data_IF_777951597880
#
_entry.id   IF_777951597880
#
_cell.length_a   1.000
_cell.length_b   1.000
_cell.length_c   1.000
_cell.angle_alpha   90.00
_cell.angle_beta   90.00
_cell.angle_gamma   90.00
#
_symmetry.space_group_name_H-M   'P 1'
#
loop_
_entity.id
_entity.type
_entity.pdbx_description
1 polymer ?
#
# COMPACT_ATOMS: atom_id res chain seq x y z
N UNK A 1 12.12 13.04 -18.78
CA UNK A 1 11.12 12.01 -18.39
C UNK A 1 9.63 11.68 -19.20
N UNK A 2 9.50 10.58 -19.87
CA UNK A 2 8.41 10.14 -20.26
C UNK A 2 7.16 10.79 -19.42
N UNK A 3 5.40 10.52 -19.54
CA UNK A 3 4.83 10.20 -18.56
C UNK A 3 4.43 9.48 -18.26
N UNK A 4 5.11 8.41 -19.12
CA UNK A 4 5.38 6.44 -18.64
C UNK A 4 6.18 6.16 -17.46
N UNK A 5 7.61 7.16 -17.35
CA UNK A 5 8.12 7.47 -16.15
C UNK A 5 8.15 8.06 -15.17
N UNK A 6 7.29 9.39 -15.19
CA UNK A 6 6.46 9.95 -14.24
C UNK A 6 5.65 9.18 -13.37
N UNK A 7 4.79 8.37 -14.09
CA UNK A 7 3.41 7.87 -13.74
C UNK A 7 3.66 6.65 -13.07
N UNK A 8 4.60 5.35 -13.41
CA UNK A 8 5.54 4.36 -12.98
C UNK A 8 5.94 4.90 -11.49
N UNK A 9 7.19 5.87 -11.65
CA UNK A 9 7.71 6.12 -10.60
C UNK A 9 6.93 6.88 -9.32
N UNK A 10 5.55 6.91 -9.44
CA UNK A 10 4.81 7.88 -8.62
C UNK A 10 3.98 6.69 -7.76
N UNK A 11 3.86 5.84 -8.85
CA UNK A 11 2.81 4.31 -8.43
C UNK A 11 4.15 2.95 -7.65
N UNK A 12 5.05 3.06 -8.07
CA UNK A 12 6.42 2.40 -7.29
C UNK A 12 6.29 3.38 -6.07
N UNK A 13 6.96 4.86 -6.20
CA UNK A 13 6.68 5.26 -4.55
C UNK A 13 5.16 5.01 -3.57
N UNK A 14 4.22 4.64 -4.22
CA UNK A 14 2.99 4.38 -3.78
C UNK A 14 2.84 3.16 -2.95
N UNK A 15 3.34 2.37 -3.76
CA UNK A 15 3.95 0.63 -3.46
C UNK A 15 4.61 1.17 -1.65
N UNK A 16 5.76 1.27 -2.38
CA UNK A 16 6.91 1.49 -1.32
C UNK A 16 6.41 1.89 0.12
N UNK A 17 5.11 3.65 0.13
CA UNK A 17 4.75 3.49 1.32
C UNK A 17 3.97 3.11 1.86
N UNK A 18 3.18 2.20 1.02
CA UNK A 18 1.97 0.78 1.66
C UNK A 18 3.13 -0.23 2.11
N UNK A 19 3.98 -0.71 1.68
CA UNK A 19 5.06 -1.62 2.12
C UNK A 19 5.39 -0.88 3.57
N UNK A 20 5.85 -0.44 3.74
CA UNK A 20 6.17 0.66 5.21
C UNK A 20 5.28 0.88 5.55
N UNK A 21 3.91 1.33 5.76
CA UNK A 21 2.95 1.08 6.00
C UNK A 21 2.36 -0.19 7.37
N UNK A 22 2.88 -1.56 6.30
CA UNK A 22 2.42 -3.00 6.57
C UNK A 22 3.62 -2.89 7.68
N UNK A 23 4.74 -2.20 7.63
CA UNK A 23 5.81 -2.75 8.28
C UNK A 23 5.93 -1.77 9.88
N UNK A 24 4.96 -0.82 9.63
CA UNK A 24 5.04 -0.04 10.84
C UNK A 24 3.31 -0.94 11.86
N UNK A 25 2.65 -1.24 11.05
CA UNK A 25 1.53 -1.73 11.64
C UNK A 25 2.00 -3.16 12.18
N UNK A 26 3.02 -3.87 11.94
CA UNK A 26 3.09 -5.37 12.68
C UNK A 26 3.75 -4.60 13.30
N UNK A 27 5.08 -3.51 13.50
CA UNK A 27 5.82 -3.27 14.39
C UNK A 27 4.90 -2.89 15.94
N UNK A 28 4.21 -2.24 15.31
CA UNK A 28 3.36 -1.79 16.85
C UNK A 28 2.61 -2.78 16.84
N UNK A 29 1.94 -3.47 16.17
CA UNK A 29 1.40 -5.08 16.87
C UNK A 29 2.14 -5.62 17.93
N UNK A 30 3.28 -6.18 17.65
CA UNK A 30 4.50 -7.12 18.50
C UNK A 30 4.32 -6.29 19.26
N UNK A 31 4.53 -4.80 19.13
CA UNK A 31 4.70 -3.78 20.83
C UNK A 31 3.27 -4.07 21.62
N UNK A 32 2.13 -4.02 21.01
CA UNK A 32 1.54 -3.97 22.03
C UNK A 32 0.66 -5.44 22.21
N UNK A 33 0.75 -6.46 21.64
CA UNK A 33 0.80 -8.03 22.21
C UNK A 33 1.78 -8.20 22.88
N UNK A 34 3.34 -7.81 23.17
CA UNK A 34 4.21 -8.09 23.98
C UNK A 34 3.20 -7.21 25.55
N UNK A 35 2.86 -5.62 25.31
CA UNK A 35 2.17 -4.99 26.52
C UNK A 35 0.64 -5.97 26.80
N UNK A 36 0.23 -6.85 26.18
CA UNK A 36 -1.10 -7.19 26.32
C UNK A 36 -1.14 -8.07 27.28
N UNK A 37 -1.70 -7.78 28.91
CA UNK A 37 -1.90 -9.14 29.85
C UNK A 37 -2.23 -10.30 29.87
N UNK A 38 -3.18 -10.48 28.47
CA UNK A 38 -3.86 -11.38 28.32
C UNK A 38 -4.01 -11.91 27.15
N UNK A 39 -4.42 -13.22 26.67
CA UNK A 39 -4.74 -13.89 25.50
C UNK A 39 -5.42 -13.52 24.27
N UNK A 40 -6.45 -13.10 25.15
CA UNK A 40 -7.71 -12.47 24.34
C UNK A 40 -7.54 -10.82 23.85
N UNK A 41 -7.17 -9.79 24.51
CA UNK A 41 -6.40 -9.09 24.07
C UNK A 41 -4.92 -8.92 22.86
N UNK A 42 -4.36 -10.02 23.37
CA UNK A 42 -3.48 -10.61 21.78
C UNK A 42 -3.88 -10.55 20.99
N UNK A 43 -5.48 -11.61 20.69
CA UNK A 43 -6.06 -12.20 19.45
C UNK A 43 -7.03 -11.10 19.11
N UNK A 44 -7.46 -9.73 19.67
CA UNK A 44 -8.00 -9.19 19.52
C UNK A 44 -6.72 -7.83 18.41
N UNK A 45 -5.72 -7.60 19.13
CA UNK A 45 -4.62 -7.00 18.17
C UNK A 45 -4.43 -7.91 16.45
N UNK A 46 -4.13 -9.11 17.15
CA UNK A 46 -3.29 -9.86 15.95
C UNK A 46 -4.89 -9.57 14.79
N UNK A 47 -6.09 -9.95 15.14
CA UNK A 47 -7.46 -9.74 14.05
C UNK A 47 -7.08 -8.27 13.56
N UNK A 48 -6.97 -7.42 14.17
CA UNK A 48 -7.05 -6.18 13.55
C UNK A 48 -5.63 -5.97 12.59
N UNK A 49 -4.59 -6.07 12.96
CA UNK A 49 -3.33 -6.14 12.07
C UNK A 49 -3.48 -6.85 11.24
N UNK A 50 -3.82 -7.93 11.21
CA UNK A 50 -4.23 -8.86 10.07
C UNK A 50 -5.15 -8.37 9.30
N UNK A 51 -6.53 -7.69 9.45
CA UNK A 51 -7.37 -7.05 8.54
C UNK A 51 -7.02 -5.90 8.17
N UNK A 52 -5.87 -5.12 8.61
CA UNK A 52 -5.18 -3.53 8.16
C UNK A 52 -3.82 -3.72 7.30
N UNK A 53 -3.45 -5.14 7.70
CA UNK A 53 -2.30 -5.36 6.55
C UNK A 53 -2.73 -6.46 5.08
N UNK A 54 -4.08 -6.94 5.14
CA UNK A 54 -4.89 -7.60 4.08
C UNK A 54 -5.09 -6.52 2.98
N UNK A 55 -5.64 -5.39 4.06
CA UNK A 55 -6.04 -3.95 3.22
C UNK A 55 -5.19 -3.47 2.55
N UNK A 56 -4.20 -2.94 2.91
CA UNK A 56 -2.72 -2.50 2.76
C UNK A 56 -2.38 -3.47 1.41
N UNK A 57 -1.96 -4.46 1.34
CA UNK A 57 -2.03 -5.45 0.35
C UNK A 57 -2.61 -5.40 -0.45
N UNK A 58 -3.72 -5.82 -0.17
CA UNK A 58 -5.08 -5.41 -1.64
C UNK A 58 -4.44 -3.86 -2.26
N UNK A 59 -4.72 -2.58 -1.36
CA UNK A 59 -4.08 -1.67 -2.29
C UNK A 59 -2.53 -1.64 -2.80
N UNK A 60 -2.16 -2.54 -2.95
CA UNK A 60 -0.55 -2.66 -3.24
C UNK A 60 -0.49 -3.61 -4.18
N UNK A 61 -1.13 -4.34 -4.58
CA UNK A 61 -1.88 -5.12 -5.92
C UNK A 61 -2.26 -4.35 -6.28
N UNK A 62 -3.09 -3.67 -6.33
CA UNK A 62 -3.99 -2.81 -7.39
C UNK A 62 -3.48 -1.81 -7.32
N UNK A 63 -1.99 -1.28 -6.83
CA UNK A 63 -1.69 0.16 -7.51
C UNK A 63 0.01 -0.86 -8.26
N UNK A 64 0.00 -2.27 -8.20
CA UNK A 64 1.15 -3.00 -8.98
C UNK A 64 0.30 -3.03 -10.04
N UNK A 65 -1.38 -3.45 -10.02
CA UNK A 65 -2.23 -3.72 -11.54
C UNK A 65 -2.13 -2.15 -12.09
N UNK A 66 -2.10 -1.51 -11.42
CA UNK A 66 -2.24 0.07 -12.59
C UNK A 66 -0.46 0.34 -13.10
N UNK A 67 0.48 0.17 -12.17
CA UNK A 67 1.55 -0.31 -13.15
C UNK A 67 1.79 -1.06 -14.00
N UNK A 68 1.23 -2.05 -14.54
CA UNK A 68 1.06 -2.65 -14.92
C UNK A 68 0.67 -2.44 -16.45
N UNK A 69 -0.85 -1.69 -16.08
CA UNK A 69 -1.63 -0.88 -16.76
C UNK A 69 -1.22 0.10 -17.91
N UNK A 70 -0.25 0.98 -16.93
CA UNK A 70 0.50 1.94 -17.42
C UNK A 70 1.62 2.04 -18.65
N UNK A 71 2.32 0.71 -19.04
CA UNK A 71 3.25 -0.05 -19.98
C UNK A 71 2.33 -0.17 -21.09
N UNK A 72 0.74 -0.59 -21.01
CA UNK A 72 0.22 -0.37 -22.43
C UNK A 72 -0.83 0.63 -22.42
N UNK A 73 -0.80 1.65 -21.65
CA UNK A 73 -1.87 3.20 -21.68
C UNK A 73 -2.20 3.55 -22.83
N UNK A 74 -2.62 4.56 -23.06
CA UNK A 74 -2.61 5.62 -24.15
C UNK A 74 -2.30 6.86 -22.89
N UNK A 75 -1.80 7.73 -23.94
CA UNK A 75 -1.47 9.15 -23.18
C UNK A 75 -2.05 9.92 -22.15
N UNK A 76 -3.61 9.93 -22.39
CA UNK A 76 -4.72 9.90 -21.69
C UNK A 76 -4.95 9.32 -20.66
N UNK A 77 -4.81 7.73 -20.38
CA UNK A 77 -4.91 7.49 -19.26
C UNK A 77 -3.61 7.25 -18.48
N UNK A 78 -2.67 7.59 -19.12
CA UNK A 78 -1.40 7.64 -18.17
C UNK A 78 -1.38 9.02 -17.62
N UNK A 79 -2.36 10.22 -18.21
CA UNK A 79 -2.48 11.25 -17.63
C UNK A 79 -3.42 11.11 -16.44
N UNK A 80 -4.39 10.64 -16.42
CA UNK A 80 -5.22 9.84 -15.43
C UNK A 80 -4.56 9.42 -14.09
N UNK A 81 -3.82 8.51 -14.48
CA UNK A 81 -3.35 7.77 -13.31
C UNK A 81 -2.39 8.24 -12.80
N UNK A 82 -1.28 9.62 -13.28
CA UNK A 82 -1.04 10.93 -12.66
C UNK A 82 -1.68 11.11 -11.70
N UNK A 83 -2.80 11.75 -12.43
CA UNK A 83 -3.96 12.67 -11.59
C UNK A 83 -4.21 11.79 -9.87
N UNK A 84 -4.30 10.46 -10.24
CA UNK A 84 -4.70 9.59 -9.42
C UNK A 84 -3.49 9.65 -8.19
N UNK A 85 -2.39 9.35 -8.80
CA UNK A 85 -0.66 9.17 -7.82
C UNK A 85 -0.50 10.51 -6.84
N UNK A 86 -0.22 11.38 -8.27
CA UNK A 86 0.15 12.49 -7.58
C UNK A 86 -0.54 13.62 -7.39
N UNK A 87 -1.83 13.58 -7.08
CA UNK A 87 -3.03 14.29 -6.77
C UNK A 87 -3.11 15.90 -7.63
N UNK A 88 -2.20 15.75 -8.49
CA UNK A 88 -2.15 16.74 -9.56
C UNK A 88 -2.55 16.61 -11.17
#
# INVERSE_FOLDING_TARGET
MSLLDSVSKAIETKIDELDKQVEAEQAEADRRMAEAENEKAKADIQSQVKKNIEELQGKMDDAKKQLEEARDASEERLQHLKKVFTGS
#
